data_IF_065929092270
#
_entry.id   IF_065929092270
#
_cell.length_a   1.000
_cell.length_b   1.000
_cell.length_c   1.000
_cell.angle_alpha   90.00
_cell.angle_beta   90.00
_cell.angle_gamma   90.00
#
_symmetry.space_group_name_H-M   'P 1'
#
loop_
_entity.id
_entity.type
_entity.pdbx_description
1 polymer ?
#
# COMPACT_ATOMS: atom_id res chain seq x y z
N UNK A 1 -11.77 -16.56 -23.03
CA UNK A 1 -12.97 -15.85 -23.55
C UNK A 1 -14.17 -15.57 -23.07
N UNK A 2 -14.46 -16.77 -23.04
CA UNK A 2 -16.02 -17.16 -22.40
C UNK A 2 -16.77 -16.13 -21.10
N UNK A 3 -15.77 -16.31 -20.20
CA UNK A 3 -16.24 -15.19 -18.91
C UNK A 3 -16.52 -14.10 -19.58
N UNK A 4 -15.21 -13.28 -20.35
CA UNK A 4 -15.10 -11.81 -20.60
C UNK A 4 -17.08 -11.85 -20.91
N UNK A 5 -16.70 -12.44 -21.95
CA UNK A 5 -18.17 -12.29 -23.16
C UNK A 5 -19.37 -11.90 -22.42
N UNK A 6 -19.58 -12.98 -21.56
CA UNK A 6 -20.87 -13.11 -20.23
C UNK A 6 -20.89 -11.92 -19.12
N UNK A 7 -19.07 -11.37 -18.85
CA UNK A 7 -19.32 -10.20 -17.84
C UNK A 7 -19.62 -8.76 -19.13
N UNK A 8 -19.28 -8.75 -19.94
CA UNK A 8 -19.39 -8.10 -20.90
C UNK A 8 -21.11 -7.98 -21.48
N UNK A 9 -21.99 -8.89 -21.80
CA UNK A 9 -23.26 -9.29 -22.31
C UNK A 9 -24.48 -8.57 -20.91
N UNK A 10 -23.69 -9.21 -19.80
CA UNK A 10 -24.86 -8.62 -18.43
C UNK A 10 -24.38 -7.12 -18.11
N UNK A 11 -23.39 -6.51 -18.20
CA UNK A 11 -22.85 -5.06 -18.23
C UNK A 11 -23.80 -4.04 -19.49
N UNK A 12 -24.19 -4.69 -20.67
CA UNK A 12 -24.30 -4.33 -21.58
C UNK A 12 -26.11 -4.62 -21.50
N UNK A 13 -26.75 -5.93 -20.77
CA UNK A 13 -28.25 -5.76 -20.52
C UNK A 13 -28.57 -4.85 -19.25
N UNK A 14 -27.91 -4.57 -18.50
CA UNK A 14 -27.58 -3.44 -17.49
C UNK A 14 -27.40 -2.01 -18.01
N UNK A 15 -27.52 -1.71 -19.58
CA UNK A 15 -27.63 -0.56 -19.63
C UNK A 15 -26.02 0.20 -19.39
N UNK A 16 -24.67 -0.75 -18.72
CA UNK A 16 -23.60 0.29 -18.30
C UNK A 16 -23.13 0.28 -20.42
N UNK A 17 -21.97 1.21 -19.82
CA UNK A 17 -21.40 1.58 -21.58
C UNK A 17 -19.73 0.84 -21.03
N UNK A 18 -18.73 0.25 -21.79
CA UNK A 18 -17.77 0.27 -21.90
C UNK A 18 -16.65 1.10 -22.46
N UNK A 19 -15.94 1.47 -21.78
CA UNK A 19 -15.17 2.50 -22.92
C UNK A 19 -13.58 1.59 -23.19
N UNK A 20 -13.48 1.13 -24.83
CA UNK A 20 -12.67 0.13 -24.67
C UNK A 20 -11.15 0.51 -24.99
N UNK A 21 -10.90 1.50 -25.20
CA UNK A 21 -9.84 2.11 -24.75
C UNK A 21 -8.65 2.50 -23.35
N UNK A 22 -9.61 2.17 -22.73
CA UNK A 22 -9.00 2.40 -21.53
C UNK A 22 -9.70 0.60 -20.65
N UNK A 23 -9.85 -0.43 -21.38
CA UNK A 23 -9.50 -1.61 -21.08
C UNK A 23 -8.42 -1.96 -21.41
N UNK A 24 -7.90 -3.22 -20.39
CA UNK A 24 -6.78 -3.73 -20.92
C UNK A 24 -7.63 -5.40 -20.70
N UNK A 25 -7.61 -5.93 -21.61
CA UNK A 25 -8.14 -7.57 -21.98
C UNK A 25 -6.85 -8.47 -21.97
N UNK A 26 -6.97 -9.67 -21.20
CA UNK A 26 -6.32 -11.07 -21.13
C UNK A 26 -4.91 -10.31 -20.69
N UNK A 27 -4.73 -9.51 -20.15
CA UNK A 27 -3.14 -9.26 -20.01
C UNK A 27 -3.25 -10.32 -18.53
N UNK A 28 -1.48 -10.30 -18.30
CA UNK A 28 -1.09 -10.99 -16.86
C UNK A 28 -0.58 -10.22 -15.65
N UNK A 29 -0.24 -9.14 -16.16
CA UNK A 29 -0.49 -7.84 -15.28
C UNK A 29 -0.76 -6.64 -16.04
N UNK A 30 -1.61 -6.18 -15.04
CA UNK A 30 -2.35 -4.96 -14.94
C UNK A 30 -2.42 -3.79 -13.77
N UNK A 31 -2.58 -2.69 -13.51
CA UNK A 31 -3.18 -1.87 -12.67
C UNK A 31 -4.34 -1.78 -12.33
N UNK A 32 -4.93 -1.93 -10.85
CA UNK A 32 -6.11 -2.09 -10.10
C UNK A 32 -6.31 -1.34 -9.17
N UNK A 33 -7.10 -0.89 -8.72
CA UNK A 33 -7.05 0.23 -7.33
C UNK A 33 -5.86 0.74 -6.53
N UNK A 34 -4.90 1.41 -7.60
CA UNK A 34 -3.51 1.72 -7.37
C UNK A 34 -2.84 0.59 -6.59
N UNK A 35 -2.69 -0.81 -6.93
CA UNK A 35 -2.01 -1.67 -6.95
C UNK A 35 -1.73 -2.32 -8.21
N UNK A 36 -0.38 -2.87 -8.48
CA UNK A 36 -0.21 -3.87 -9.28
C UNK A 36 -0.39 -5.29 -9.43
N UNK A 37 -1.35 -5.94 -10.23
CA UNK A 37 -1.73 -6.77 -10.07
C UNK A 37 -0.83 -7.99 -11.07
N UNK A 38 -0.16 -8.91 -10.30
CA UNK A 38 0.52 -10.11 -10.97
C UNK A 38 0.12 -11.20 -10.96
N UNK A 39 0.67 -12.28 -11.45
CA UNK A 39 0.25 -13.97 -11.37
C UNK A 39 0.41 -14.64 -9.66
N UNK A 40 1.44 -13.66 -9.28
CA UNK A 40 2.28 -14.29 -8.20
C UNK A 40 1.52 -13.57 -6.80
N UNK A 41 1.11 -12.49 -6.99
CA UNK A 41 0.69 -10.96 -5.91
C UNK A 41 0.61 -9.96 -6.42
N UNK A 42 0.17 -9.74 -5.73
CA UNK A 42 -0.07 -7.47 -5.52
C UNK A 42 1.41 -6.57 -5.25
N UNK A 43 1.84 -6.19 -6.01
CA UNK A 43 2.70 -5.20 -5.79
C UNK A 43 1.96 -4.03 -5.72
N UNK A 44 2.63 -2.57 -4.86
CA UNK A 44 2.99 -1.21 -4.71
C UNK A 44 3.11 -0.85 -6.21
N UNK A 45 1.69 0.18 -6.34
CA UNK A 45 1.71 0.62 -8.07
C UNK A 45 2.70 1.87 -7.77
N UNK A 46 3.95 1.31 -8.67
CA UNK A 46 5.12 2.23 -9.05
C UNK A 46 4.71 3.69 -9.15
N UNK A 47 3.81 4.10 -10.09
CA UNK A 47 3.40 5.74 -9.68
C UNK A 47 2.64 6.45 -8.44
N UNK A 48 2.43 5.41 -8.21
CA UNK A 48 2.20 6.35 -6.67
C UNK A 48 3.50 6.29 -5.56
N UNK A 49 3.74 5.49 -5.47
CA UNK A 49 5.09 4.89 -4.82
C UNK A 49 5.98 5.88 -5.34
N UNK A 50 6.55 6.42 -6.54
CA UNK A 50 7.56 7.64 -7.60
C UNK A 50 6.94 8.66 -6.22
N UNK A 51 5.60 9.05 -6.56
CA UNK A 51 4.93 9.94 -6.26
C UNK A 51 5.48 10.54 -4.47
N UNK A 52 5.34 9.86 -3.60
CA UNK A 52 5.91 9.78 -2.19
C UNK A 52 7.22 9.86 -1.98
N UNK A 53 8.02 8.77 -2.85
CA UNK A 53 9.45 9.16 -2.94
C UNK A 53 9.68 10.58 -3.40
N UNK A 54 8.86 11.35 -4.20
CA UNK A 54 9.29 13.04 -4.53
C UNK A 54 8.79 13.77 -3.78
N UNK A 55 7.79 13.40 -2.54
CA UNK A 55 7.63 14.46 -1.70
C UNK A 55 9.13 15.20 -1.15
N UNK A 56 8.96 16.12 -0.77
CA UNK A 56 9.63 16.86 0.01
C UNK A 56 9.61 16.82 1.32
N UNK A 57 10.24 16.75 2.59
CA UNK A 57 9.85 16.92 4.05
C UNK A 57 8.59 17.90 3.79
N UNK A 58 7.91 17.17 4.77
CA UNK A 58 6.55 18.28 5.06
C UNK A 58 6.97 19.28 6.18
N UNK A 59 6.25 20.68 5.58
CA UNK A 59 6.76 22.20 6.08
C UNK A 59 5.12 22.35 7.22
N UNK A 60 4.29 21.26 7.39
CA UNK A 60 3.17 21.60 8.20
C UNK A 60 2.61 20.69 8.42
N UNK A 61 1.56 20.63 9.45
CA UNK A 61 0.35 19.38 9.75
C UNK A 61 -0.48 19.00 8.55
N UNK A 62 -1.05 19.80 7.70
CA UNK A 62 -1.31 19.38 6.98
C UNK A 62 -0.89 18.38 5.61
N UNK A 63 0.24 18.95 5.10
CA UNK A 63 1.13 17.92 4.69
C UNK A 63 2.05 17.07 5.25
N UNK A 64 1.88 16.90 6.97
CA UNK A 64 2.57 15.82 7.64
C UNK A 64 1.47 14.78 7.37
N UNK A 65 0.22 15.30 7.56
CA UNK A 65 -1.36 14.35 7.10
C UNK A 65 -1.02 13.80 5.82
N UNK A 66 -0.92 14.47 4.66
CA UNK A 66 -1.21 13.72 3.82
C UNK A 66 0.23 12.87 3.39
N UNK A 67 1.27 12.75 4.04
CA UNK A 67 2.20 12.41 3.47
C UNK A 67 1.82 10.56 4.58
N UNK A 68 1.29 10.89 5.43
CA UNK A 68 1.08 10.11 6.52
C UNK A 68 -0.73 9.20 5.96
N UNK A 69 -1.32 9.52 5.23
CA UNK A 69 -2.13 9.38 4.60
C UNK A 69 -1.97 8.43 3.46
N UNK A 70 -1.05 9.20 2.79
CA UNK A 70 -0.09 8.36 1.02
C UNK A 70 0.24 6.80 2.02
N UNK A 71 1.28 7.09 3.22
CA UNK A 71 1.95 5.74 3.87
C UNK A 71 0.59 4.70 3.69
N UNK A 72 -0.24 5.04 4.43
CA UNK A 72 -0.63 4.50 5.43
C UNK A 72 -1.87 3.81 4.74
N UNK A 73 -1.61 4.28 3.05
CA UNK A 73 -2.92 3.17 2.13
C UNK A 73 -1.73 2.26 1.98
N UNK A 74 -0.60 2.03 1.88
CA UNK A 74 -0.12 1.21 1.55
C UNK A 74 0.46 -0.28 2.69
N UNK A 75 0.11 0.27 3.94
CA UNK A 75 0.19 -0.09 5.40
C UNK A 75 0.26 -1.67 5.34
N UNK A 76 0.27 -2.90 4.58
CA UNK A 76 0.00 -4.17 4.84
C UNK A 76 1.42 -4.93 4.12
N UNK A 77 1.86 -3.71 3.17
CA UNK A 77 3.10 -4.95 2.55
C UNK A 77 4.46 -4.18 3.16
N UNK A 78 4.32 -3.31 4.11
CA UNK A 78 5.70 -2.90 5.18
C UNK A 78 5.86 -3.64 6.23
N UNK A 79 6.40 -3.90 6.68
CA UNK A 79 6.15 -4.68 8.31
C UNK A 79 6.92 -3.58 9.15
N UNK A 80 7.06 -3.51 10.48
CA UNK A 80 7.59 -2.49 11.59
C UNK A 80 7.15 -1.06 10.96
N UNK A 81 6.53 -0.73 10.12
CA UNK A 81 6.07 0.68 9.85
C UNK A 81 5.63 1.29 11.29
N UNK A 82 4.98 0.94 11.87
CA UNK A 82 4.40 1.83 12.99
C UNK A 82 5.44 2.45 14.03
N UNK A 83 6.53 1.74 14.26
CA UNK A 83 7.88 2.32 14.91
C UNK A 83 8.67 3.17 14.45
N UNK A 84 8.75 3.11 12.72
CA UNK A 84 8.87 4.20 11.61
C UNK A 84 8.00 5.27 12.18
N UNK A 85 6.96 5.17 12.09
CA UNK A 85 6.03 6.34 11.75
C UNK A 85 6.14 7.20 13.00
N UNK A 86 5.68 6.27 14.26
CA UNK A 86 6.04 7.24 15.31
C UNK A 86 6.30 8.51 15.89
N UNK A 87 7.71 8.92 15.28
CA UNK A 87 7.78 10.23 15.62
C UNK A 87 6.89 11.24 14.85
N UNK A 88 6.44 11.02 13.46
CA UNK A 88 6.10 11.47 12.78
C UNK A 88 4.38 11.52 13.07
N UNK A 89 4.09 10.30 13.59
CA UNK A 89 2.24 10.63 13.93
C UNK A 89 2.18 11.44 15.04
N UNK A 90 3.19 11.21 16.48
CA UNK A 90 3.50 12.38 17.52
C UNK A 90 3.14 13.66 17.13
N UNK A 91 3.88 14.04 16.40
CA UNK A 91 3.57 15.55 15.63
C UNK A 91 2.08 16.15 15.05
N UNK A 92 1.18 15.15 14.71
CA UNK A 92 0.42 15.35 13.93
C UNK A 92 -1.20 15.83 15.42
N UNK A 93 -0.50 15.87 16.96
CA UNK A 93 -1.42 15.75 17.73
C UNK A 93 -0.63 17.21 18.63
N UNK A 94 0.12 18.13 17.92
CA UNK A 94 0.35 19.11 18.73
C UNK A 94 0.18 20.37 18.20
N UNK A 95 -0.18 21.40 18.66
CA UNK A 95 0.25 22.62 18.59
C UNK A 95 1.02 23.50 18.43
N UNK A 96 1.91 22.89 17.83
CA UNK A 96 3.43 23.77 17.35
C UNK A 96 3.97 22.47 16.54
N UNK A 97 4.29 22.68 15.24
CA UNK A 97 5.04 21.66 14.73
C UNK A 97 6.61 22.04 14.34
N UNK A 98 7.25 21.28 14.87
CA UNK A 98 8.50 21.21 15.30
C UNK A 98 9.22 19.86 14.41
N UNK A 99 9.69 20.08 13.61
CA UNK A 99 10.49 19.50 12.42
C UNK A 99 11.63 18.91 13.12
N UNK A 100 12.23 17.93 13.48
CA UNK A 100 13.35 17.21 14.52
C UNK A 100 14.17 16.60 13.60
N UNK A 101 15.49 16.31 14.11
CA UNK A 101 16.09 15.34 13.04
C UNK A 101 15.52 13.78 13.16
N UNK A 102 14.90 13.36 14.20
CA UNK A 102 13.77 12.21 14.49
C UNK A 102 13.33 11.88 13.74
N UNK A 103 12.54 13.31 13.25
CA UNK A 103 11.20 13.11 12.38
C UNK A 103 11.81 13.03 11.08
N UNK A 104 12.80 13.94 10.33
CA UNK A 104 13.48 14.12 8.92
C UNK A 104 14.35 12.27 8.81
N UNK A 105 14.82 11.39 9.62
CA UNK A 105 15.06 10.25 9.78
C UNK A 105 14.32 9.44 9.61
N UNK A 106 13.21 9.45 10.44
CA UNK A 106 12.04 8.76 10.45
C UNK A 106 11.78 8.78 9.12
N UNK A 107 11.46 9.99 8.05
CA UNK A 107 10.98 9.83 7.30
C UNK A 107 11.46 9.73 5.76
N UNK A 108 12.91 10.24 6.25
CA UNK A 108 13.96 9.51 4.94
C UNK A 108 13.51 7.45 4.96
N UNK A 109 13.99 7.18 6.11
CA UNK A 109 13.58 5.65 6.39
C UNK A 109 12.57 5.30 5.78
N UNK A 110 11.01 6.15 5.81
CA UNK A 110 9.89 5.37 5.59
C UNK A 110 9.78 5.39 3.57
N UNK A 111 10.68 6.60 3.00
CA UNK A 111 10.65 6.60 1.56
C UNK A 111 11.24 5.41 1.23
N UNK A 112 12.66 5.70 1.97
CA UNK A 112 13.83 4.02 1.42
C UNK A 112 13.10 3.02 1.63
N UNK A 113 12.20 2.60 2.55
CA UNK A 113 11.60 1.78 2.60
C UNK A 113 10.19 1.02 1.72
N UNK A 114 9.78 2.72 1.62
CA UNK A 114 8.69 2.35 0.54
C UNK A 114 9.36 2.29 -1.05
N UNK A 115 10.20 2.52 -1.00
CA UNK A 115 11.07 2.16 -2.98
C UNK A 115 11.55 1.25 -2.77
N UNK A 116 11.67 0.12 -1.65
CA UNK A 116 12.45 -1.50 -1.92
C UNK A 116 11.02 -1.96 -2.83
N UNK A 117 11.35 -3.09 -3.69
CA UNK A 117 10.40 -3.54 -4.23
C UNK A 117 9.86 -4.88 -3.24
N UNK A 118 8.43 -5.02 -2.98
CA UNK A 118 7.82 -5.73 -2.08
C UNK A 118 6.60 -6.37 -2.70
N UNK A 119 6.34 -7.84 -2.85
CA UNK A 119 5.55 -8.30 -3.56
C UNK A 119 4.70 -9.23 -2.29
N UNK A 120 3.34 -8.98 -2.35
CA UNK A 120 2.33 -9.62 -1.40
C UNK A 120 1.63 -10.99 -1.63
N UNK A 121 1.91 -11.83 -1.53
CA UNK A 121 1.37 -13.08 -2.34
C UNK A 121 0.06 -13.23 -1.76
N UNK A 122 -0.77 -13.59 -3.13
CA UNK A 122 -2.18 -14.19 -3.19
C UNK A 122 -2.23 -14.88 -1.80
N UNK A 123 -3.17 -14.61 -0.77
CA UNK A 123 -3.71 -15.83 0.43
C UNK A 123 -4.24 -17.15 -0.58
N UNK A 124 -3.15 -18.23 -0.57
CA UNK A 124 -3.83 -19.40 -0.73
C UNK A 124 -4.59 -20.24 0.35
N UNK A 125 -5.72 -20.46 -0.03
CA UNK A 125 -7.06 -20.67 1.48
C UNK A 125 -7.06 -22.54 1.40
N UNK A 126 -6.43 -23.00 1.05
CA UNK A 126 -6.05 -24.19 0.85
C UNK A 126 -4.71 -24.91 1.73
N UNK A 127 -4.12 -23.75 2.40
CA UNK A 127 -2.82 -23.82 3.18
C UNK A 127 -2.98 -23.41 4.05
N UNK A 128 -2.35 -23.79 5.50
CA UNK A 128 -2.34 -23.11 6.76
C UNK A 128 -1.34 -22.02 6.59
N UNK A 129 -2.13 -20.93 7.71
CA UNK A 129 -1.69 -19.76 7.66
C UNK A 129 -0.91 -19.39 9.49
N UNK A 130 0.69 -19.00 9.63
CA UNK A 130 0.87 -18.61 10.32
C UNK A 130 0.87 -17.64 10.79
N UNK A 131 0.35 -16.86 12.11
CA UNK A 131 0.50 -15.35 12.41
C UNK A 131 1.39 -15.37 13.38
N UNK A 132 2.52 -14.28 13.02
CA UNK A 132 3.35 -13.63 13.91
C UNK A 132 2.81 -12.40 14.53
N UNK A 133 3.09 -12.50 16.07
CA UNK A 133 2.23 -11.34 16.69
C UNK A 133 3.75 -11.23 17.45
N UNK A 134 4.06 -9.94 17.98
CA UNK A 134 4.87 -8.76 18.73
C UNK A 134 4.28 -7.78 19.28
N UNK A 135 4.46 -7.55 20.57
CA UNK A 135 3.51 -6.29 21.07
C UNK A 135 4.75 -5.82 22.39
N UNK A 136 4.90 -4.53 22.28
CA UNK A 136 5.29 -3.47 23.15
C UNK A 136 4.68 -2.37 23.60
N UNK A 137 4.90 -1.74 24.30
CA UNK A 137 4.44 -0.55 25.18
C UNK A 137 3.98 0.57 24.45
N UNK A 138 4.61 0.71 22.97
CA UNK A 138 4.03 1.61 22.12
C UNK A 138 3.15 1.18 20.96
N UNK A 139 3.21 -0.40 21.28
CA UNK A 139 3.02 -0.76 19.32
C UNK A 139 2.52 -2.20 19.26
N UNK A 140 1.16 -2.91 18.91
CA UNK A 140 0.42 -4.10 18.43
C UNK A 140 1.15 -4.53 17.24
N UNK A 141 1.85 -5.63 16.82
CA UNK A 141 2.34 -5.94 14.99
C UNK A 141 1.85 -7.34 14.80
N UNK A 142 1.27 -7.67 13.94
CA UNK A 142 1.12 -8.81 13.45
C UNK A 142 1.50 -8.77 12.11
N UNK A 143 2.14 -10.49 11.58
CA UNK A 143 2.53 -10.23 10.45
C UNK A 143 1.53 -12.06 9.94
N UNK A 144 1.28 -11.90 8.69
CA UNK A 144 0.06 -13.63 8.28
C UNK A 144 1.35 -13.68 7.06
N UNK A 145 1.53 -15.08 7.26
CA UNK A 145 2.56 -15.68 6.20
C UNK A 145 1.68 -16.80 6.30
N UNK A 146 2.18 -17.53 5.01
CA UNK A 146 1.59 -18.49 4.18
C UNK A 146 2.89 -19.41 4.13
N UNK A 147 2.11 -20.71 5.01
CA UNK A 147 3.37 -21.68 5.26
C UNK A 147 3.80 -22.16 4.04
N UNK A 148 5.34 -21.62 4.11
CA UNK A 148 6.41 -22.50 2.80
C UNK A 148 7.14 -23.63 3.26
N UNK A 149 6.99 -24.76 2.12
CA UNK A 149 7.54 -26.02 2.50
C UNK A 149 9.07 -25.72 2.65
#
# INVERSE_FOLDING_TARGET
MQLIKTVVDRLQEAGFKINPLKCKWCVQETDFLGHWLTPEGVKPWKKKVDAIFKMNAPRNITELQAFLGAVTYYRHMWPRRSHLLQPLTALTGTRTFQWTDKCEKAFQTMKSLMASDILMRYPDHNKPFEVYTDASDYQISGVLELQTQ
#
